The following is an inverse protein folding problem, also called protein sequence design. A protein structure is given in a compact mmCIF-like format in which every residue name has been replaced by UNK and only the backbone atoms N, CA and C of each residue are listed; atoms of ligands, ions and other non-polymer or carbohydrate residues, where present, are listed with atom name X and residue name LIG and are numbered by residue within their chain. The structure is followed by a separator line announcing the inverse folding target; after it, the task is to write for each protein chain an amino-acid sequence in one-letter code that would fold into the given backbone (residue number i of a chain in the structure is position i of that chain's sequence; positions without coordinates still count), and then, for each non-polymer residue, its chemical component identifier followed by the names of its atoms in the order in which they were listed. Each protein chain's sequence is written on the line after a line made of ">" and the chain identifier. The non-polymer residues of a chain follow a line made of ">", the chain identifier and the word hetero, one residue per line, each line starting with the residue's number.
data_IF_834715365095
#
_entry.id   IF_834715365095
#
_cell.length_a   1.000
_cell.length_b   1.000
_cell.length_c   1.000
_cell.angle_alpha   90.00
_cell.angle_beta   90.00
_cell.angle_gamma   90.00
#
_symmetry.space_group_name_H-M   'P 1'
#
loop_
_entity.id
_entity.type
_entity.pdbx_description
1 polymer ?
#
# COMPACT_ATOMS: atom_id res chain seq x y z
N UNK A 1 -5.85 -8.16 19.28
CA UNK A 1 -6.00 -7.35 18.64
C UNK A 1 -4.35 -6.40 17.84
N UNK A 2 -3.09 -7.15 18.55
CA UNK A 2 -1.96 -6.41 17.88
C UNK A 2 -2.07 -7.39 16.27
N UNK A 3 -2.17 -8.23 16.46
CA UNK A 3 -2.01 -9.48 14.95
C UNK A 3 -2.59 -8.53 13.69
N UNK A 4 -4.12 -8.09 14.04
CA UNK A 4 -4.63 -7.58 13.10
C UNK A 4 -4.28 -6.22 12.49
N UNK A 5 -3.64 -5.08 13.68
CA UNK A 5 -2.36 -4.12 13.22
C UNK A 5 -1.84 -4.75 12.23
N UNK A 6 -0.60 -5.42 12.91
CA UNK A 6 0.36 -5.92 11.97
C UNK A 6 0.04 -6.60 10.87
N UNK A 7 -0.86 -7.37 10.27
CA UNK A 7 -1.28 -7.75 9.33
C UNK A 7 -1.61 -6.37 8.35
N UNK A 8 -2.03 -4.86 8.76
CA UNK A 8 -2.56 -3.87 7.80
C UNK A 8 -1.01 -3.01 7.76
N UNK A 9 0.18 -2.75 8.83
CA UNK A 9 1.36 -2.34 8.30
C UNK A 9 2.27 -3.01 7.83
N UNK A 10 2.15 -4.65 7.65
CA UNK A 10 3.01 -5.36 6.81
C UNK A 10 2.15 -5.24 5.26
N UNK A 11 1.20 -5.16 5.02
CA UNK A 11 0.48 -5.04 3.81
C UNK A 11 0.50 -3.34 3.65
N UNK A 12 1.01 -2.47 4.02
CA UNK A 12 1.25 -1.17 3.63
C UNK A 12 2.25 -0.72 3.24
N UNK A 13 3.34 -1.67 4.20
CA UNK A 13 5.27 -1.62 3.50
C UNK A 13 5.01 -2.62 1.96
N UNK A 14 4.39 -3.75 1.75
CA UNK A 14 4.79 -4.84 0.93
C UNK A 14 4.15 -3.87 -0.43
N UNK A 15 2.82 -2.90 -0.40
CA UNK A 15 2.51 -2.29 -1.48
C UNK A 15 3.66 -1.45 -2.08
N UNK A 16 4.08 -0.45 -0.41
CA UNK A 16 5.10 0.74 -0.84
C UNK A 16 6.28 0.35 -1.47
N UNK A 17 6.76 -1.25 -1.15
CA UNK A 17 8.04 -2.32 -1.64
C UNK A 17 7.65 -2.24 -3.16
N UNK A 18 6.35 -2.94 -3.45
CA UNK A 18 6.10 -3.16 -5.03
C UNK A 18 6.05 -1.81 -5.93
N UNK A 19 6.20 -0.84 -4.87
CA UNK A 19 6.40 0.38 -6.38
C UNK A 19 5.20 1.52 -6.15
N UNK A 20 4.67 0.82 -5.47
CA UNK A 20 2.98 1.49 -5.59
C UNK A 20 2.82 2.88 -4.66
N UNK A 21 2.36 4.01 -5.31
CA UNK A 21 3.03 5.53 -4.50
C UNK A 21 1.56 6.16 -4.86
N UNK A 22 1.02 7.11 -3.39
CA UNK A 22 0.49 7.66 -4.02
C UNK A 22 0.98 9.17 -4.89
N UNK A 23 0.10 10.01 -4.96
CA UNK A 23 0.36 11.15 -5.59
C UNK A 23 1.98 12.48 -5.26
N UNK A 24 1.56 12.36 -3.53
CA UNK A 24 2.25 12.81 -3.04
C UNK A 24 3.50 11.99 -2.40
N UNK A 25 4.30 10.51 -2.87
CA UNK A 25 5.08 10.32 -2.27
C UNK A 25 5.78 9.51 -4.30
N UNK A 26 5.25 10.05 -5.00
CA UNK A 26 5.69 9.70 -6.40
C UNK A 26 6.57 10.21 -7.45
N UNK A 27 7.59 11.32 -6.86
CA UNK A 27 8.63 11.74 -6.79
C UNK A 27 9.68 10.82 -6.90
N UNK A 28 9.86 9.74 -6.57
CA UNK A 28 11.24 8.85 -6.34
C UNK A 28 10.84 7.32 -6.97
N UNK A 29 10.63 7.42 -8.03
CA UNK A 29 10.63 6.02 -8.42
C UNK A 29 9.24 5.17 -8.68
N UNK A 30 7.77 5.63 -8.52
CA UNK A 30 6.77 4.88 -8.17
C UNK A 30 6.75 4.21 -9.76
N UNK A 31 6.42 2.84 -9.82
CA UNK A 31 5.59 1.91 -10.44
C UNK A 31 4.36 2.34 -10.78
N UNK A 32 3.77 2.69 -10.24
CA UNK A 32 1.99 3.31 -10.31
C UNK A 32 1.95 4.13 -9.32
N UNK A 33 1.36 5.02 -9.96
CA UNK A 33 0.74 6.55 -8.64
C UNK A 33 -0.86 6.47 -8.91
N UNK A 34 -0.99 6.27 -7.81
CA UNK A 34 -2.40 5.50 -7.22
C UNK A 34 -3.11 7.01 -6.42
N UNK A 35 -4.44 7.12 -6.52
CA UNK A 35 -5.27 8.00 -5.72
C UNK A 35 -5.45 7.13 -4.50
N UNK A 36 -6.50 7.88 -3.05
CA UNK A 36 -6.58 7.44 -2.31
C UNK A 36 -7.10 6.08 -2.00
N UNK A 37 -8.41 6.18 -3.03
CA UNK A 37 -9.42 4.74 -2.97
C UNK A 37 -8.43 3.89 -3.39
N UNK A 38 -7.56 3.42 -4.39
CA UNK A 38 -7.07 2.86 -5.01
C UNK A 38 -5.99 2.00 -4.10
N UNK A 39 -5.40 2.91 -3.60
CA UNK A 39 -4.09 2.26 -2.34
C UNK A 39 -5.13 2.06 -1.51
N UNK A 40 -5.98 2.28 -0.71
CA UNK A 40 -7.05 1.30 0.31
C UNK A 40 -7.28 -0.16 -0.82
N UNK A 41 -7.99 -0.04 -2.30
CA UNK A 41 -8.14 -1.33 -2.69
C UNK A 41 -7.19 -2.45 -2.45
N UNK A 42 -6.05 -1.72 -3.10
CA UNK A 42 -4.50 -2.14 -2.87
C UNK A 42 -3.96 -2.57 -1.78
N UNK A 43 -3.88 -2.45 -0.61
CA UNK A 43 -4.04 -2.47 0.52
C UNK A 43 -4.98 -3.73 0.97
N UNK A 44 -6.14 -3.78 1.09
CA UNK A 44 -7.01 -4.78 1.41
C UNK A 44 -6.71 -5.83 -0.06
N UNK A 45 -6.01 -5.65 -1.18
CA UNK A 45 -5.69 -7.24 -1.71
C UNK A 45 -4.22 -7.74 -1.15
N UNK A 46 -3.59 -6.86 -0.96
CA UNK A 46 -2.35 -7.58 0.13
C UNK A 46 -2.67 -8.12 1.61
N UNK A 47 -3.57 -7.89 2.48
CA UNK A 47 -4.22 -8.51 3.51
C UNK A 47 -4.45 -9.68 3.05
N UNK A 48 -5.38 -10.11 1.87
CA UNK A 48 -6.07 -11.00 1.76
C UNK A 48 -4.79 -12.31 0.61
N UNK A 49 -3.83 -11.63 0.22
CA UNK A 49 -2.89 -12.35 -0.43
C UNK A 49 -2.40 -12.96 0.67
#
# INVERSE_FOLDING_TARGET
>A
EVKAADMIEEAIKAVLKDGYRTKDLAAFDAKEVLNTTAMGDIIVKYINK
#
